data_IF_623824117180
#
_entry.id   IF_623824117180
#
_cell.length_a   1.000
_cell.length_b   1.000
_cell.length_c   1.000
_cell.angle_alpha   90.00
_cell.angle_beta   90.00
_cell.angle_gamma   90.00
#
_symmetry.space_group_name_H-M   'P 1'
#
loop_
_entity.id
_entity.type
_entity.pdbx_description
1 polymer ?
#
# COMPACT_ATOMS: atom_id res chain seq x y z
N UNK A 1 -0.94 36.91 -29.64
CA UNK A 1 -1.51 35.22 -30.07
C UNK A 1 -1.19 34.39 -28.34
N UNK A 2 -2.16 34.01 -28.42
CA UNK A 2 -2.11 32.93 -27.09
C UNK A 2 -1.95 31.81 -27.70
N UNK A 3 -1.23 30.47 -26.88
CA UNK A 3 -1.33 29.03 -27.33
C UNK A 3 -2.82 28.15 -27.15
N UNK A 4 -2.40 27.08 -28.21
CA UNK A 4 -4.15 26.58 -27.96
C UNK A 4 -3.60 25.63 -26.91
N UNK A 5 -4.76 25.48 -26.17
CA UNK A 5 -5.04 24.77 -24.98
C UNK A 5 -5.26 23.44 -25.56
N UNK A 6 -4.21 22.30 -25.55
CA UNK A 6 -4.57 20.92 -26.14
C UNK A 6 -5.46 20.06 -24.94
N UNK A 7 -6.56 20.04 -25.55
CA UNK A 7 -7.19 19.37 -24.71
C UNK A 7 -6.57 17.52 -24.31
N UNK A 8 -6.41 17.29 -23.32
CA UNK A 8 -5.33 16.05 -22.81
C UNK A 8 -7.06 14.94 -22.84
N UNK A 9 -6.74 13.91 -24.00
CA UNK A 9 -7.87 12.87 -24.15
C UNK A 9 -7.74 12.48 -23.07
N UNK A 10 -8.48 12.07 -22.11
CA UNK A 10 -8.61 11.51 -20.83
C UNK A 10 -8.79 10.08 -21.10
N UNK A 11 -7.72 8.86 -21.20
CA UNK A 11 -8.01 7.79 -21.64
C UNK A 11 -8.50 6.84 -20.48
N UNK A 12 -9.93 6.19 -21.38
CA UNK A 12 -11.10 5.40 -20.79
C UNK A 12 -9.85 3.93 -20.82
N UNK A 13 -9.33 3.62 -19.39
CA UNK A 13 -9.44 2.22 -19.32
C UNK A 13 -9.36 1.91 -18.59
N UNK A 14 -10.58 0.96 -18.31
CA UNK A 14 -11.80 0.96 -17.02
C UNK A 14 -11.68 -0.48 -16.71
N UNK A 15 -11.15 -1.47 -17.20
CA UNK A 15 -11.94 -3.60 -17.19
C UNK A 15 -10.53 -3.76 -16.28
N UNK A 16 -9.30 -3.42 -16.93
CA UNK A 16 -8.17 -4.43 -16.19
C UNK A 16 -7.50 -4.13 -15.21
N UNK A 17 -8.01 -2.79 -14.08
CA UNK A 17 -7.19 -1.82 -13.80
C UNK A 17 -7.79 -1.81 -12.22
N UNK A 18 -8.15 -2.31 -11.02
CA UNK A 18 -8.73 -2.35 -10.12
C UNK A 18 -9.11 -3.30 -9.75
N UNK A 19 -8.53 -4.72 -9.88
CA UNK A 19 -8.42 -5.74 -8.84
C UNK A 19 -7.40 -6.27 -8.34
N UNK A 20 -6.84 -6.31 -7.29
CA UNK A 20 -5.85 -6.77 -6.72
C UNK A 20 -5.28 -7.97 -7.48
N UNK A 21 -4.20 -7.91 -7.62
CA UNK A 21 -3.63 -9.69 -8.35
C UNK A 21 -2.65 -10.27 -6.75
N UNK A 22 -2.92 -11.49 -6.49
CA UNK A 22 -2.10 -11.82 -5.10
C UNK A 22 -0.70 -12.05 -5.42
N UNK A 23 0.00 -12.05 -7.13
CA UNK A 23 0.89 -12.25 -7.25
C UNK A 23 2.01 -11.03 -7.03
N UNK A 24 1.35 -9.50 -6.56
CA UNK A 24 1.65 -8.46 -6.27
C UNK A 24 2.33 -8.01 -5.24
N UNK A 25 1.80 -9.17 -3.85
CA UNK A 25 2.27 -8.91 -2.77
C UNK A 25 4.30 -9.75 -2.85
N UNK A 26 3.93 -10.80 -3.89
CA UNK A 26 5.47 -11.34 -3.89
C UNK A 26 5.89 -10.36 -4.87
N UNK A 27 5.68 -9.74 -5.75
CA UNK A 27 6.50 -9.12 -7.04
C UNK A 27 6.62 -7.51 -6.77
N UNK A 28 6.38 -6.95 -5.45
CA UNK A 28 6.00 -5.55 -5.43
C UNK A 28 5.97 -5.15 -3.86
N UNK A 29 5.42 -6.29 -2.91
CA UNK A 29 5.81 -6.19 -1.75
C UNK A 29 4.53 -5.08 -1.20
N UNK A 30 3.74 -5.42 -1.83
CA UNK A 30 1.98 -4.90 -1.35
C UNK A 30 1.03 -5.95 -1.16
N UNK A 31 0.17 -5.32 -0.21
CA UNK A 31 -1.47 -5.93 0.27
C UNK A 31 -2.40 -5.54 0.30
N UNK A 32 -3.31 -6.06 0.25
CA UNK A 32 -4.49 -5.21 0.08
C UNK A 32 -5.39 -4.75 1.23
N UNK A 33 -5.21 -3.81 1.70
CA UNK A 33 -6.24 -3.38 3.05
C UNK A 33 -7.22 -2.39 2.60
N UNK A 34 -8.77 -3.23 2.60
CA UNK A 34 -9.85 -2.90 2.14
C UNK A 34 -9.42 -2.00 0.78
N UNK A 35 -10.06 -0.82 0.99
CA UNK A 35 -9.83 0.30 -0.22
C UNK A 35 -8.82 0.47 -0.71
N UNK A 36 -7.45 0.40 -0.15
CA UNK A 36 -5.97 0.90 -0.51
C UNK A 36 -5.36 -0.64 -0.75
N UNK A 37 -3.94 -0.25 -1.15
CA UNK A 37 -2.97 -1.13 -1.28
C UNK A 37 -1.92 -0.58 0.29
N UNK A 38 -1.03 -1.45 0.61
CA UNK A 38 -0.59 -1.24 2.17
C UNK A 38 1.13 -1.42 1.03
N UNK A 39 1.98 -0.82 0.97
CA UNK A 39 3.37 -1.21 0.83
C UNK A 39 3.90 -1.93 2.11
N UNK A 40 4.36 -2.73 2.19
CA UNK A 40 5.16 -3.43 3.06
C UNK A 40 6.87 -2.93 3.46
N UNK A 41 7.17 -2.26 2.33
CA UNK A 41 8.42 -1.96 2.63
C UNK A 41 8.41 -0.71 3.62
N UNK A 42 7.88 0.72 2.62
CA UNK A 42 7.59 1.90 3.39
C UNK A 42 5.91 2.31 4.57
N UNK A 43 5.28 1.42 4.37
CA UNK A 43 4.31 1.28 5.12
C UNK A 43 3.36 2.41 4.38
N UNK A 44 3.39 2.54 3.72
CA UNK A 44 2.89 3.94 2.82
C UNK A 44 1.40 3.21 1.99
N UNK A 45 0.75 4.08 1.72
CA UNK A 45 -0.90 3.86 1.15
C UNK A 45 -0.69 3.98 -0.70
N UNK A 46 -1.04 3.23 -0.94
CA UNK A 46 -1.74 3.08 -2.78
C UNK A 46 -2.98 3.21 -2.75
N UNK A 47 -3.83 4.30 -3.02
CA UNK A 47 -5.22 4.55 -3.11
C UNK A 47 -5.35 3.70 -4.32
N UNK A 48 -5.14 3.66 -5.44
CA UNK A 48 -5.21 3.32 -6.81
C UNK A 48 -4.31 1.82 -7.03
N UNK A 49 -5.58 0.25 -7.77
CA UNK A 49 -5.08 -0.53 -7.95
C UNK A 49 -4.91 -1.10 -9.10
N UNK A 50 -3.48 -0.24 -9.71
CA UNK A 50 -2.96 0.09 -10.88
C UNK A 50 -1.75 -0.74 -11.14
N UNK A 51 -1.62 -1.78 -11.55
CA UNK A 51 -0.18 -2.07 -11.89
C UNK A 51 0.86 -0.78 -11.70
N UNK A 52 1.10 -0.27 -12.89
CA UNK A 52 1.90 0.95 -12.73
C UNK A 52 2.09 1.66 -11.95
N UNK A 53 0.97 2.17 -10.98
CA UNK A 53 1.29 3.17 -9.79
C UNK A 53 1.69 2.28 -8.41
N UNK A 54 1.54 0.73 -8.48
CA UNK A 54 2.72 -0.10 -7.84
C UNK A 54 3.80 -0.15 -8.37
N UNK A 55 3.97 -0.26 -9.69
CA UNK A 55 5.21 -0.71 -10.13
C UNK A 55 6.74 0.23 -9.87
N UNK A 56 5.91 1.90 -10.39
CA UNK A 56 6.12 3.42 -10.22
C UNK A 56 6.54 3.37 -8.42
N UNK A 57 5.94 3.10 -7.63
CA UNK A 57 5.55 3.16 -6.14
C UNK A 57 7.13 2.26 -5.49
N UNK A 58 7.35 1.05 -5.81
CA UNK A 58 7.97 -0.09 -6.08
C UNK A 58 9.75 0.85 -6.03
N UNK A 59 9.66 1.06 -7.58
CA UNK A 59 10.90 1.45 -8.00
C UNK A 59 11.88 2.86 -7.03
N UNK A 60 10.67 3.63 -6.69
CA UNK A 60 11.35 4.84 -6.07
C UNK A 60 11.51 4.15 -4.22
N UNK A 61 11.09 3.19 -3.93
CA UNK A 61 11.68 2.64 -2.52
C UNK A 61 12.94 1.75 -2.37
N UNK A 62 13.36 2.20 -3.22
CA UNK A 62 15.06 1.26 -2.93
C UNK A 62 14.71 -0.60 -3.65
N UNK A 63 13.84 -0.34 -4.56
CA UNK A 63 13.48 -1.88 -5.83
C UNK A 63 14.85 -2.52 -5.82
N UNK A 64 16.13 -1.85 -5.79
CA UNK A 64 17.32 -2.39 -6.13
C UNK A 64 17.65 -3.42 -4.93
N UNK A 65 17.90 -3.04 -3.78
CA UNK A 65 17.63 -4.05 -2.21
C UNK A 65 16.69 -5.11 -2.36
N UNK A 66 15.63 -4.70 -2.80
CA UNK A 66 14.86 -6.14 -2.76
C UNK A 66 14.62 -7.12 -3.97
N UNK A 67 15.11 -6.64 -4.88
CA UNK A 67 15.43 -7.36 -6.09
C UNK A 67 16.19 -8.05 -6.46
N UNK A 68 16.72 -8.39 -5.36
CA UNK A 68 18.36 -9.25 -5.22
C UNK A 68 17.56 -10.55 -4.49
N UNK A 69 16.72 -9.84 -3.53
CA UNK A 69 16.12 -11.16 -2.72
C UNK A 69 14.70 -12.03 -3.70
N UNK A 70 15.48 -13.46 -3.67
CA UNK A 70 14.90 -14.25 -4.59
C UNK A 70 14.73 -15.86 -3.79
N UNK A 71 13.52 -16.16 -4.35
CA UNK A 71 12.68 -17.59 -3.91
C UNK A 71 12.14 -17.76 -2.75
N UNK A 72 12.18 -18.12 -1.64
CA UNK A 72 12.66 -18.23 0.03
C UNK A 72 12.56 -17.38 0.76
N UNK A 73 13.64 -16.44 0.34
CA UNK A 73 13.92 -15.59 1.33
C UNK A 73 13.23 -14.36 0.63
N UNK A 74 12.60 -14.36 -0.10
CA UNK A 74 11.34 -13.27 -0.59
C UNK A 74 10.32 -13.41 0.05
N UNK A 75 9.95 -14.94 0.19
CA UNK A 75 8.53 -14.80 0.94
C UNK A 75 8.73 -14.73 2.32
N UNK A 76 10.21 -14.95 3.24
CA UNK A 76 10.20 -15.34 4.23
C UNK A 76 9.86 -13.60 5.07
N UNK A 77 10.75 -12.93 4.11
CA UNK A 77 10.81 -10.98 3.95
C UNK A 77 9.27 -10.92 4.26
N UNK A 78 8.65 -11.36 3.33
CA UNK A 78 7.22 -10.77 3.23
C UNK A 78 6.50 -10.78 4.48
N UNK A 79 6.43 -12.72 4.73
CA UNK A 79 6.14 -12.51 5.91
C UNK A 79 6.29 -11.74 7.56
N UNK A 80 7.73 -12.01 7.48
CA UNK A 80 8.23 -10.97 8.49
C UNK A 80 7.45 -9.82 8.92
N UNK A 81 7.12 -8.71 7.63
CA UNK A 81 6.97 -7.72 7.18
C UNK A 81 5.30 -7.09 7.44
N UNK A 82 4.29 -8.81 7.39
CA UNK A 82 3.27 -8.27 7.54
C UNK A 82 3.37 -9.15 9.13
N UNK A 83 3.89 -9.81 9.70
CA UNK A 83 3.48 -9.49 11.48
C UNK A 83 4.24 -8.81 11.84
N UNK A 84 5.19 -7.55 11.45
CA UNK A 84 5.57 -6.45 12.06
C UNK A 84 4.40 -5.17 11.80
N UNK A 85 4.05 -5.22 11.15
CA UNK A 85 2.71 -4.35 10.43
C UNK A 85 1.62 -4.75 11.44
N UNK A 86 0.97 -6.25 11.40
CA UNK A 86 -0.34 -6.88 12.37
C UNK A 86 0.18 -6.29 13.90
N UNK A 87 1.64 -6.97 14.64
CA UNK A 87 1.80 -6.36 15.88
C UNK A 87 1.41 -5.04 15.84
N UNK A 88 1.92 -3.94 15.29
CA UNK A 88 1.83 -2.59 15.40
C UNK A 88 0.38 -2.16 15.60
N UNK A 89 -0.07 -2.88 14.69
CA UNK A 89 -1.40 -2.33 14.40
C UNK A 89 -2.50 -2.74 15.72
N UNK A 90 -2.14 -3.92 16.26
CA UNK A 90 -2.34 -4.17 17.66
C UNK A 90 -2.21 -3.69 18.72
N UNK A 91 -0.84 -3.45 18.82
CA UNK A 91 -0.54 -2.16 19.95
C UNK A 91 -1.26 -1.24 19.75
N UNK A 92 -1.20 -0.24 18.56
CA UNK A 92 -2.62 1.52 18.91
C UNK A 92 -3.74 0.90 18.99
N UNK A 93 -4.16 -0.43 18.66
CA UNK A 93 -5.77 -0.65 18.67
C UNK A 93 -6.02 -0.87 20.12
N UNK A 94 -5.08 -1.17 21.06
CA UNK A 94 -4.73 -1.63 22.57
C UNK A 94 -5.45 -0.19 22.98
N UNK A 95 -4.62 0.84 22.50
CA UNK A 95 -4.65 2.38 23.18
C UNK A 95 -5.87 2.92 22.99
N UNK A 96 -6.81 2.74 21.61
CA UNK A 96 -7.61 3.32 21.12
C UNK A 96 -9.50 2.53 22.34
N UNK A 97 -8.65 1.43 23.04
CA UNK A 97 -9.93 0.83 23.95
C UNK A 97 -9.75 1.48 25.23
N UNK A 98 -8.79 2.09 25.57
CA UNK A 98 -8.56 2.64 27.14
C UNK A 98 -9.26 4.14 26.87
N UNK A 99 -9.67 4.88 25.47
CA UNK A 99 -10.13 6.18 25.20
C UNK A 99 -11.28 6.55 25.45
N UNK A 100 -12.18 5.59 24.62
CA UNK A 100 -13.29 5.35 24.55
C UNK A 100 -14.16 5.76 26.14
N UNK A 101 -13.54 5.29 27.56
CA UNK A 101 -13.97 5.30 28.67
C UNK A 101 -13.76 6.71 29.68
N UNK A 102 -13.48 7.70 28.63
CA UNK A 102 -13.35 9.68 29.60
C UNK A 102 -14.33 10.50 28.96
N UNK A 103 -15.56 10.14 28.42
CA UNK A 103 -16.83 10.72 28.27
C UNK A 103 -17.43 11.20 29.36
N UNK A 104 -17.21 11.41 30.90
CA UNK A 104 -17.91 12.14 32.02
C UNK A 104 -17.34 13.35 32.22
N UNK A 105 -18.76 13.91 31.69
CA UNK A 105 -19.25 15.35 32.10
C UNK A 105 -18.29 16.66 32.93
N UNK A 106 -18.18 17.58 32.05
CA UNK A 106 -18.35 18.88 33.01
C UNK A 106 -19.52 19.52 32.68
N UNK A 107 -20.16 19.59 33.43
CA UNK A 107 -21.32 20.70 33.76
C UNK A 107 -21.09 22.53 33.94
#
# INVERSE_FOLDING_TARGET
MSPPVIKAKKRKNDSECRVFKSSWTLDFFVVKHNEYLLCLICQEKIAVFKEYNIKRHYSTKDADTFDTLTSQVRIDRVNLLKDSINSQQSFFKADKLSSETATISAF
#
